data_IF_429170956329
#
_entry.id   IF_429170956329
#
_cell.length_a   1.000
_cell.length_b   1.000
_cell.length_c   1.000
_cell.angle_alpha   90.00
_cell.angle_beta   90.00
_cell.angle_gamma   90.00
#
_symmetry.space_group_name_H-M   'P 1'
#
loop_
_entity.id
_entity.type
_entity.pdbx_description
1 polymer ?
#
# COMPACT_ATOMS: atom_id res chain seq x y z
N UNK A 1 10.72 -3.48 13.94
CA UNK A 1 11.80 -2.23 13.84
C UNK A 1 13.14 -3.34 14.14
N UNK A 2 13.10 -3.91 15.22
CA UNK A 2 14.52 -4.08 15.43
C UNK A 2 15.07 -5.50 14.20
N UNK A 3 14.06 -5.91 13.62
CA UNK A 3 14.84 -7.26 12.82
C UNK A 3 15.67 -6.08 11.52
N UNK A 4 14.85 -4.94 11.13
CA UNK A 4 15.59 -3.80 9.95
C UNK A 4 16.92 -3.77 10.02
N UNK A 5 17.08 -2.92 11.43
CA UNK A 5 18.34 -2.53 11.60
C UNK A 5 19.73 -3.48 12.12
N UNK A 6 19.48 -4.78 12.46
CA UNK A 6 19.94 -6.12 12.38
C UNK A 6 20.95 -6.34 11.93
N UNK A 7 20.45 -6.56 10.04
CA UNK A 7 21.61 -6.63 9.20
C UNK A 7 20.96 -8.11 8.52
N UNK A 8 20.11 -8.65 9.18
CA UNK A 8 19.87 -9.98 9.09
C UNK A 8 19.40 -10.06 8.03
N UNK A 9 19.50 -11.40 7.16
CA UNK A 9 19.51 -11.88 5.85
C UNK A 9 17.74 -12.19 5.90
N UNK A 10 17.01 -11.40 5.88
CA UNK A 10 15.74 -11.90 6.42
C UNK A 10 14.49 -10.94 5.15
N UNK A 11 14.17 -11.67 4.48
CA UNK A 11 12.50 -11.21 3.16
C UNK A 11 11.36 -10.72 4.61
N UNK A 12 10.99 -9.79 4.23
CA UNK A 12 9.58 -8.95 5.05
C UNK A 12 8.90 -8.57 3.76
N UNK A 13 7.69 -9.71 3.87
CA UNK A 13 6.61 -9.11 3.13
C UNK A 13 5.27 -8.32 4.37
N UNK A 14 5.12 -7.50 3.82
CA UNK A 14 4.25 -6.36 4.43
C UNK A 14 2.50 -6.27 3.58
N UNK A 15 1.48 -7.24 3.48
CA UNK A 15 0.23 -6.91 3.04
C UNK A 15 -0.12 -5.44 4.14
N UNK A 16 -0.36 -4.34 2.87
CA UNK A 16 -0.89 -2.81 3.60
C UNK A 16 -2.23 -2.88 2.92
N UNK A 17 -2.73 -3.56 3.68
CA UNK A 17 -4.35 -3.40 3.94
C UNK A 17 -4.90 -1.72 4.02
N UNK A 18 -4.07 -1.28 4.53
CA UNK A 18 -4.10 0.50 4.60
C UNK A 18 -5.34 0.52 5.90
N UNK A 19 -5.75 -0.28 6.47
CA UNK A 19 -6.37 -0.91 7.74
C UNK A 19 -5.99 -2.01 8.99
N UNK A 20 -6.72 -1.88 10.08
CA UNK A 20 -6.82 -2.65 10.45
C UNK A 20 -7.93 -3.78 10.10
N UNK A 21 -7.52 -4.43 9.49
CA UNK A 21 -8.64 -5.67 8.62
C UNK A 21 -9.63 -6.30 9.92
N UNK A 22 -8.96 -7.04 10.95
CA UNK A 22 -8.99 -8.24 11.17
C UNK A 22 -9.87 -8.08 12.72
N UNK A 23 -9.78 -6.66 12.91
CA UNK A 23 -10.67 -6.20 14.19
C UNK A 23 -11.82 -5.86 13.52
N UNK A 24 -12.05 -5.36 12.32
CA UNK A 24 -12.96 -5.18 11.76
C UNK A 24 -13.28 -3.11 11.57
N UNK A 25 -12.01 -3.11 10.69
CA UNK A 25 -11.96 -1.49 9.73
C UNK A 25 -11.40 -0.75 10.72
N UNK A 26 -10.54 -0.77 11.96
CA UNK A 26 -9.87 0.57 12.31
C UNK A 26 -9.09 1.28 11.56
N UNK A 27 -9.00 2.21 11.96
CA UNK A 27 -7.85 3.17 11.61
C UNK A 27 -6.74 2.55 12.08
N UNK A 28 -5.03 2.65 11.51
CA UNK A 28 -4.04 2.71 11.28
C UNK A 28 -3.38 3.43 10.84
N UNK A 29 -2.22 3.86 11.54
CA UNK A 29 -0.97 4.91 10.96
C UNK A 29 -0.84 4.61 9.27
N UNK A 30 -1.37 3.35 8.27
CA UNK A 30 -1.38 3.09 7.20
C UNK A 30 -2.49 3.56 6.35
N UNK A 31 -3.55 4.03 7.17
CA UNK A 31 -4.72 4.21 6.41
C UNK A 31 -4.81 6.26 6.12
N UNK A 32 -4.99 5.98 4.47
CA UNK A 32 -5.12 7.48 3.92
C UNK A 32 -5.33 8.59 4.50
N UNK A 33 -4.88 9.96 3.91
CA UNK A 33 -5.62 10.76 4.52
C UNK A 33 -7.15 11.02 3.94
N UNK A 34 -8.28 11.40 5.19
CA UNK A 34 -9.46 11.50 4.45
C UNK A 34 -10.31 10.00 4.61
N UNK A 35 -9.24 9.02 4.88
CA UNK A 35 -10.19 8.04 4.54
C UNK A 35 -10.72 7.54 5.88
N UNK A 36 -12.30 7.59 6.11
CA UNK A 36 -13.70 7.18 7.05
C UNK A 36 -13.40 6.14 7.53
N UNK A 37 -12.65 5.43 8.77
CA UNK A 37 -12.57 4.07 9.34
C UNK A 37 -13.66 4.47 10.59
N UNK A 38 -13.37 3.41 11.88
CA UNK A 38 -13.63 2.87 12.41
C UNK A 38 -12.63 3.65 13.90
N UNK A 39 -13.35 4.88 14.31
CA UNK A 39 -11.84 5.60 15.23
C UNK A 39 -11.81 6.80 14.48
N UNK A 40 -12.14 6.89 12.99
CA UNK A 40 -11.97 8.07 11.85
C UNK A 40 -13.37 8.19 11.36
N UNK A 41 -14.40 8.54 11.91
CA UNK A 41 -15.39 8.69 11.10
C UNK A 41 -15.87 10.09 10.00
N UNK A 42 -14.93 10.84 10.63
CA UNK A 42 -14.90 11.93 9.71
C UNK A 42 -13.41 12.10 8.36
N UNK A 43 -13.17 10.98 8.79
CA UNK A 43 -11.72 10.89 7.89
C UNK A 43 -10.50 10.80 8.69
N UNK A 44 -9.59 10.78 8.49
CA UNK A 44 -8.17 10.43 9.13
C UNK A 44 -7.39 12.19 8.55
N UNK A 45 -7.39 12.53 10.18
CA UNK A 45 -6.54 13.99 9.66
C UNK A 45 -4.82 14.24 9.13
N UNK A 46 -4.74 13.06 9.65
CA UNK A 46 -3.00 12.62 8.92
C UNK A 46 -2.54 11.73 7.72
N UNK A 47 -1.69 12.22 6.99
CA UNK A 47 -1.13 11.42 5.80
C UNK A 47 -0.99 9.42 6.85
N UNK A 48 -1.29 8.97 5.20
CA UNK A 48 -0.36 7.69 5.72
C UNK A 48 1.19 7.55 6.01
N UNK A 49 1.84 6.82 6.73
CA UNK A 49 2.84 6.50 7.08
C UNK A 49 3.70 6.17 6.04
N UNK A 50 4.77 6.47 5.46
CA UNK A 50 4.97 5.93 4.36
C UNK A 50 6.28 4.97 5.05
N UNK A 51 6.03 3.51 4.96
CA UNK A 51 7.01 2.47 5.41
C UNK A 51 7.98 2.82 4.98
N UNK A 52 8.09 2.21 3.25
CA UNK A 52 8.93 2.13 2.48
C UNK A 52 10.54 3.42 2.73
N UNK A 53 9.96 4.81 2.65
CA UNK A 53 10.80 5.95 3.13
C UNK A 53 11.57 5.59 4.52
N UNK A 54 10.67 4.79 5.46
CA UNK A 54 11.40 4.43 6.86
C UNK A 54 12.95 3.88 6.83
N UNK A 55 12.49 2.24 5.64
CA UNK A 55 12.92 1.47 5.74
C UNK A 55 14.02 1.89 4.47
N UNK A 56 14.15 2.61 3.93
CA UNK A 56 15.31 3.32 3.11
C UNK A 56 16.29 3.96 3.71
N UNK A 57 15.70 4.69 4.60
CA UNK A 57 16.03 5.29 5.30
C UNK A 57 17.53 4.81 5.99
N UNK A 58 17.41 3.81 6.49
CA UNK A 58 18.57 2.77 6.67
C UNK A 58 19.65 2.42 6.19
N UNK A 59 19.88 2.67 4.51
CA UNK A 59 20.78 2.83 3.82
C UNK A 59 21.08 1.05 3.04
N UNK A 60 20.64 0.29 4.36
CA UNK A 60 21.31 -1.32 3.94
C UNK A 60 20.40 -1.96 4.08
N UNK A 61 19.44 -1.55 3.15
CA UNK A 61 18.06 -2.19 3.03
C UNK A 61 17.44 -2.44 1.71
N UNK A 62 16.81 -3.66 1.41
CA UNK A 62 16.06 -3.69 0.08
C UNK A 62 14.61 -3.72 0.26
N UNK A 63 14.41 -2.35 -0.56
CA UNK A 63 12.88 -2.02 -0.42
C UNK A 63 12.47 -2.27 -1.71
N UNK A 64 10.77 -3.14 -1.77
CA UNK A 64 9.85 -2.75 -2.85
C UNK A 64 8.48 -2.28 -2.58
N UNK A 65 7.95 -1.63 -3.38
CA UNK A 65 6.43 -1.26 -3.66
C UNK A 65 5.89 -2.22 -4.82
N UNK A 66 4.82 -3.09 -4.50
CA UNK A 66 4.77 -3.52 -5.39
C UNK A 66 2.58 -4.19 -5.54
N UNK A 67 2.47 -4.27 -6.51
CA UNK A 67 0.73 -4.62 -6.58
C UNK A 67 0.53 -5.75 -8.02
N UNK A 68 0.23 -6.67 -7.47
CA UNK A 68 0.05 -8.28 -8.79
C UNK A 68 -0.81 -7.65 -9.65
N UNK A 69 -1.88 -7.29 -9.47
CA UNK A 69 -2.91 -6.80 -10.31
C UNK A 69 -2.44 -5.88 -11.63
N UNK A 70 -1.59 -4.82 -10.84
CA UNK A 70 -1.12 -4.19 -11.94
C UNK A 70 0.05 -4.24 -12.54
N UNK A 71 0.79 -4.86 -12.06
CA UNK A 71 2.22 -5.36 -12.78
C UNK A 71 2.68 -6.64 -11.70
N UNK A 72 2.49 -7.94 -12.32
CA UNK A 72 3.08 -9.10 -11.81
C UNK A 72 4.19 -9.36 -12.39
N UNK A 73 5.03 -9.06 -13.26
CA UNK A 73 6.41 -9.19 -13.69
C UNK A 73 7.15 -8.21 -12.80
N UNK A 74 6.65 -7.09 -12.62
CA UNK A 74 7.38 -6.02 -11.55
C UNK A 74 7.36 -6.80 -10.14
N UNK A 75 6.66 -7.65 -9.81
CA UNK A 75 5.98 -8.24 -8.32
C UNK A 75 7.10 -9.61 -8.52
N UNK A 76 6.88 -10.35 -9.43
CA UNK A 76 8.16 -11.38 -9.46
C UNK A 76 9.57 -10.95 -9.10
N UNK A 77 9.55 -9.74 -10.23
CA UNK A 77 11.21 -9.30 -10.20
C UNK A 77 11.61 -8.93 -8.80
N UNK A 78 10.83 -8.41 -8.34
CA UNK A 78 10.72 -7.40 -6.97
C UNK A 78 11.17 -8.83 -5.48
N UNK A 79 10.81 -9.83 -5.92
CA UNK A 79 10.83 -10.98 -4.60
C UNK A 79 11.91 -11.72 -5.45
N UNK A 80 12.48 -11.73 -6.12
CA UNK A 80 13.75 -12.56 -7.32
C UNK A 80 14.98 -11.35 -6.48
N UNK A 81 14.72 -10.02 -6.73
CA UNK A 81 15.95 -9.10 -6.07
C UNK A 81 15.59 -9.55 -4.86
N UNK A 82 14.65 -9.20 -4.04
CA UNK A 82 15.16 -9.64 -2.26
C UNK A 82 15.77 -10.75 -1.86
N UNK A 83 15.54 -11.66 -2.59
CA UNK A 83 16.09 -13.38 -2.37
C UNK A 83 17.20 -13.56 -2.32
N UNK A 84 17.77 -12.87 -3.75
CA UNK A 84 19.31 -12.55 -3.99
C UNK A 84 19.92 -11.29 -3.22
N UNK A 85 19.36 -10.63 -2.27
CA UNK A 85 19.62 -9.54 -1.39
C UNK A 85 20.19 -10.50 0.14
N UNK A 86 21.92 -10.08 0.28
CA UNK A 86 22.34 -10.45 1.43
C UNK A 86 22.15 -9.23 2.11
N UNK A 87 21.15 -9.70 2.59
CA UNK A 87 20.70 -8.54 3.71
C UNK A 87 19.38 -8.61 4.08
N UNK A 88 18.75 -7.74 4.80
CA UNK A 88 17.28 -7.15 5.21
C UNK A 88 16.32 -6.90 3.73
N UNK A 89 15.24 -7.00 3.59
CA UNK A 89 14.78 -6.87 2.58
C UNK A 89 12.57 -6.63 3.22
N UNK A 90 12.79 -5.72 2.66
CA UNK A 90 10.84 -5.06 2.43
C UNK A 90 10.46 -4.76 1.55
N UNK A 91 9.10 -5.88 1.25
CA UNK A 91 8.18 -5.65 0.53
C UNK A 91 7.01 -5.47 0.82
N UNK A 92 6.41 -4.40 0.40
CA UNK A 92 5.24 -3.61 0.23
C UNK A 92 4.20 -3.85 -0.37
N UNK A 93 3.24 -4.66 -0.05
CA UNK A 93 2.05 -5.21 -1.43
C UNK A 93 0.74 -4.51 -1.38
N UNK A 94 0.32 -3.94 -2.41
CA UNK A 94 -0.99 -3.46 -1.99
C UNK A 94 -2.02 -4.75 -1.91
N UNK A 95 -2.76 -4.37 -0.67
CA UNK A 95 -3.78 -5.68 -0.46
C UNK A 95 -4.60 -4.75 -0.46
N UNK A 96 -5.33 -4.82 -1.27
CA UNK A 96 -7.25 -4.09 -0.83
C UNK A 96 -8.53 -4.85 0.11
N UNK A 97 -8.84 -4.27 0.70
CA UNK A 97 -9.90 -4.69 1.63
C UNK A 97 -11.12 -4.49 1.42
N UNK A 98 -11.97 -5.38 2.04
CA UNK A 98 -13.39 -5.40 1.73
C UNK A 98 -14.02 -3.84 3.09
N UNK A 99 -12.55 -3.81 3.80
CA UNK A 99 -13.62 -2.60 4.70
C UNK A 99 -13.00 -1.39 4.05
N UNK A 100 -12.56 -1.32 2.76
CA UNK A 100 -12.62 0.07 2.30
C UNK A 100 -14.16 0.28 1.63
N UNK A 101 -14.50 -0.90 1.33
CA UNK A 101 -16.21 -0.55 0.75
C UNK A 101 -16.19 -0.71 -0.73
N UNK A 102 -16.13 -1.55 -1.40
CA UNK A 102 -15.46 -2.13 -2.90
C UNK A 102 -16.13 -3.70 -2.90
N UNK A 103 -16.01 -4.17 -4.10
CA UNK A 103 -16.38 -5.55 -4.11
C UNK A 103 -14.94 -6.20 -4.55
N UNK A 104 -14.69 -7.51 -3.55
CA UNK A 104 -13.68 -7.75 -3.42
C UNK A 104 -12.83 -8.67 -4.65
N UNK A 105 -14.17 -9.49 -5.43
CA UNK A 105 -13.78 -10.22 -6.28
C UNK A 105 -12.72 -9.34 -7.76
N UNK A 106 -13.24 -7.87 -7.75
CA UNK A 106 -12.29 -6.96 -8.66
C UNK A 106 -11.36 -6.52 -7.78
N UNK A 107 -10.40 -7.22 -7.10
CA UNK A 107 -9.46 -6.49 -6.46
C UNK A 107 -8.44 -6.35 -7.07
N UNK A 108 -7.76 -7.26 -8.15
CA UNK A 108 -7.23 -6.88 -9.14
C UNK A 108 -7.24 -6.13 -10.40
N UNK A 109 -8.18 -5.45 -10.41
CA UNK A 109 -8.42 -4.27 -11.05
C UNK A 109 -8.31 -3.10 -10.19
N UNK A 110 -8.85 -2.90 -9.25
CA UNK A 110 -8.68 -2.13 -7.88
C UNK A 110 -7.32 -1.82 -8.02
N UNK A 111 -6.36 -3.21 -7.90
CA UNK A 111 -4.99 -2.45 -7.50
C UNK A 111 -4.24 -2.05 -9.20
N UNK A 112 -4.51 -2.36 -10.41
CA UNK A 112 -4.65 -1.56 -11.62
C UNK A 112 -4.73 -0.41 -11.76
N UNK A 113 -5.93 0.30 -11.39
CA UNK A 113 -6.91 1.42 -11.33
C UNK A 113 -5.20 2.13 -9.71
N UNK A 114 -5.16 1.31 -8.64
CA UNK A 114 -4.71 2.05 -7.76
C UNK A 114 -3.05 2.59 -8.34
N UNK A 115 -2.23 2.14 -9.00
CA UNK A 115 -0.63 2.21 -10.13
C UNK A 115 -1.31 3.12 -11.07
N UNK A 116 -2.52 3.14 -12.22
CA UNK A 116 -2.69 4.13 -12.87
C UNK A 116 -2.93 5.68 -12.28
N UNK A 117 -4.05 5.64 -11.35
CA UNK A 117 -3.86 7.02 -10.91
C UNK A 117 -2.72 7.23 -9.99
N UNK A 118 -1.60 6.82 -9.98
CA UNK A 118 -0.61 7.25 -9.02
C UNK A 118 -0.69 7.16 -7.65
N UNK A 119 -2.05 6.74 -7.52
CA UNK A 119 -2.17 6.53 -5.53
C UNK A 119 -1.45 5.50 -4.70
N UNK A 120 -0.96 4.19 -5.89
CA UNK A 120 0.14 3.53 -5.47
C UNK A 120 1.30 2.71 -6.33
N UNK A 121 2.48 4.07 -5.80
CA UNK A 121 3.68 3.46 -6.69
C UNK A 121 4.53 2.53 -6.75
N UNK A 122 4.83 1.79 -8.11
CA UNK A 122 5.31 1.25 -8.19
C UNK A 122 6.96 1.44 -8.02
N UNK A 123 7.95 0.73 -6.87
CA UNK A 123 9.31 0.83 -7.38
C UNK A 123 10.24 0.62 -6.45
N UNK A 124 11.44 -0.21 -6.94
CA UNK A 124 11.90 -0.87 -6.12
C UNK A 124 13.80 0.00 -5.71
N UNK A 125 13.78 -0.33 -4.65
CA UNK A 125 15.52 0.45 -3.90
C UNK A 125 16.48 -0.46 -3.83
N UNK A 126 17.58 -0.66 -4.21
CA UNK A 126 18.59 -1.69 -4.17
C UNK A 126 20.00 -0.57 -3.89
N UNK A 127 20.46 -0.53 -2.51
CA UNK A 127 20.90 -0.12 -1.99
C UNK A 127 22.89 -0.50 -2.59
N UNK A 128 23.25 -1.76 -3.32
CA UNK A 128 23.85 -2.00 -3.89
C UNK A 128 24.53 -1.33 -4.77
N UNK A 129 23.47 -1.11 -5.46
CA UNK A 129 23.54 0.23 -7.09
C UNK A 129 24.58 1.16 -6.64
N UNK A 130 23.61 2.34 -4.73
CA UNK A 130 24.80 3.29 -4.89
C UNK A 130 26.32 2.88 -4.45
N UNK A 131 26.54 1.36 -4.43
CA UNK A 131 28.28 1.41 -4.29
C UNK A 131 28.81 1.33 -5.80
N UNK A 132 27.87 1.42 -6.70
CA UNK A 132 28.34 0.66 -8.24
C UNK A 132 27.98 2.46 -9.09
N UNK A 133 27.77 3.73 -7.92
CA UNK A 133 27.22 4.88 -8.43
C UNK A 133 26.29 5.13 -9.18
N UNK A 134 25.11 4.02 -9.11
CA UNK A 134 23.89 4.22 -9.43
C UNK A 134 23.19 4.46 -8.75
N UNK A 135 21.60 5.23 -9.12
CA UNK A 135 20.32 5.77 -8.27
C UNK A 135 19.88 4.33 -7.90
N UNK A 136 19.94 4.07 -6.56
CA UNK A 136 19.06 2.94 -5.43
C UNK A 136 17.61 3.26 -6.32
N UNK A 137 17.02 3.86 -6.23
CA UNK A 137 15.55 4.13 -6.20
C UNK A 137 15.05 4.13 -7.84
N UNK A 138 14.31 3.02 -8.02
CA UNK A 138 13.92 2.99 -9.39
C UNK A 138 12.49 3.10 -9.50
N UNK A 139 12.06 3.93 -10.22
CA UNK A 139 10.85 3.79 -10.37
C UNK A 139 10.12 2.79 -11.41
N UNK A 140 9.13 1.80 -11.28
CA UNK A 140 8.56 0.37 -11.95
C UNK A 140 7.04 1.23 -12.78
N UNK A 141 6.83 2.35 -12.17
CA UNK A 141 5.41 2.48 -12.39
C UNK A 141 6.11 4.00 -13.33
N UNK A 142 4.49 3.83 -14.16
CA UNK A 142 4.58 5.13 -15.66
C UNK A 142 4.05 6.33 -14.63
N UNK A 143 4.21 7.75 -15.04
CA UNK A 143 2.91 8.91 -15.00
C UNK A 143 1.84 8.13 -14.42
N UNK A 144 1.15 9.05 -13.95
CA UNK A 144 -0.28 8.64 -13.47
C UNK A 144 -1.36 9.08 -15.17
N UNK A 145 -1.86 7.94 -15.56
CA UNK A 145 -2.75 8.28 -16.57
C UNK A 145 -4.55 8.26 -16.44
N UNK A 146 -4.85 8.09 -15.60
CA UNK A 146 -6.19 8.61 -14.68
C UNK A 146 -6.20 9.73 -13.41
N UNK A 147 -7.27 10.41 -13.53
CA UNK A 147 -7.50 11.22 -12.40
C UNK A 147 -7.16 10.02 -11.24
N UNK A 148 -7.10 10.72 -9.82
CA UNK A 148 -6.84 9.86 -8.29
C UNK A 148 -8.33 9.94 -7.90
N UNK A 149 -9.51 10.82 -8.70
CA UNK A 149 -10.85 10.64 -8.08
C UNK A 149 -11.49 9.02 -8.92
N UNK A 150 -10.92 8.77 -9.71
CA UNK A 150 -11.85 7.06 -10.31
C UNK A 150 -11.01 5.89 -9.07
N UNK A 151 -10.55 6.13 -8.52
CA UNK A 151 -10.35 5.75 -7.64
C UNK A 151 -10.86 5.64 -5.98
N UNK A 152 -11.07 6.72 -5.65
CA UNK A 152 -11.36 7.40 -4.58
C UNK A 152 -13.33 7.07 -4.77
N UNK A 153 -13.56 6.82 -5.83
CA UNK A 153 -14.96 7.20 -6.00
C UNK A 153 -15.44 5.76 -5.82
N UNK A 154 -14.69 4.67 -6.05
CA UNK A 154 -15.00 3.26 -5.89
C UNK A 154 -15.36 2.64 -4.43
N UNK A 155 -14.24 3.58 -3.68
CA UNK A 155 -14.04 2.99 -1.96
C UNK A 155 -14.97 3.70 -1.15
N UNK A 156 -16.02 3.01 -0.61
CA UNK A 156 -16.89 3.69 0.88
C UNK A 156 -16.27 5.02 1.71
N UNK A 157 -15.14 4.31 1.91
CA UNK A 157 -14.27 5.44 2.56
C UNK A 157 -13.86 6.50 2.62
N UNK A 158 -13.82 6.75 1.48
CA UNK A 158 -13.52 8.47 1.06
C UNK A 158 -15.31 8.97 0.71
N UNK A 159 -16.07 8.09 0.48
CA UNK A 159 -17.44 8.72 0.00
C UNK A 159 -18.60 8.76 0.99
N UNK A 160 -17.93 9.78 2.08
CA UNK A 160 -19.07 9.76 3.30
C UNK A 160 -20.57 10.02 2.99
N UNK A 161 -20.93 10.16 2.29
CA UNK A 161 -21.89 10.46 1.51
C UNK A 161 -22.90 8.90 1.63
N UNK A 162 -22.52 8.14 0.97
CA UNK A 162 -22.71 6.84 0.55
C UNK A 162 -22.83 5.88 1.89
N UNK A 163 -21.71 6.20 2.54
CA UNK A 163 -21.52 5.07 3.99
C UNK A 163 -23.04 6.00 4.87
N UNK A 164 -23.08 7.34 5.21
CA UNK A 164 -24.12 7.54 6.18
C UNK A 164 -25.39 6.61 5.35
N UNK A 165 -25.92 7.12 4.35
CA UNK A 165 -26.92 6.22 3.42
C UNK A 165 -26.49 4.53 4.18
N UNK A 166 -25.49 3.64 3.95
CA UNK A 166 -25.58 2.54 3.89
C UNK A 166 -25.81 2.41 6.02
N UNK A 167 -25.22 2.99 6.60
CA UNK A 167 -25.28 2.99 8.51
C UNK A 167 -26.78 3.01 8.69
N UNK A 168 -27.64 3.97 8.21
CA UNK A 168 -28.87 3.99 8.27
C UNK A 168 -29.87 2.87 7.85
N UNK A 169 -29.30 2.26 6.90
CA UNK A 169 -29.90 0.99 6.31
C UNK A 169 -30.00 -0.18 7.04
N UNK A 170 -29.25 0.07 8.12
CA UNK A 170 -28.24 -1.69 9.27
C UNK A 170 -29.21 -0.96 10.42
N UNK A 171 -29.55 0.37 10.56
CA UNK A 171 -30.44 0.78 12.08
C UNK A 171 -32.30 0.62 11.83
N UNK A 172 -32.47 0.26 10.71
CA UNK A 172 -33.87 -0.39 10.50
C UNK A 172 -34.57 -1.34 10.19
N UNK A 173 -33.28 -2.60 10.44
CA UNK A 173 -33.13 -3.64 10.22
C UNK A 173 -33.32 -4.77 11.71
N UNK A 174 -33.54 -4.27 12.64
CA UNK A 174 -34.06 -4.96 13.68
C UNK A 174 -35.32 -4.64 14.24
#
# INVERSE_FOLDING_TARGET
ENVIPSGANVNILVLDTEVYSNPGGQRSKATPLAAAMKFASAGKALPKKDLGLIAMSYGHVYVASVALGAKDAQTVRAFQEAEQFDGPSLIIANSPCGEHGYELEHSLEHQALAVETGYWPLYRFDPRLMEQGKVALQLDSKAPSRPVSDLLDLEDRFNQEKRQVTERKVTWGG
#
